data_IF_749925105470
#
_entry.id   IF_749925105470
#
_cell.length_a   1.000
_cell.length_b   1.000
_cell.length_c   1.000
_cell.angle_alpha   90.00
_cell.angle_beta   90.00
_cell.angle_gamma   90.00
#
_symmetry.space_group_name_H-M   'P 1'
#
loop_
_entity.id
_entity.type
_entity.pdbx_description
1 polymer ?
#
# COMPACT_ATOMS: atom_id res chain seq x y z
N UNK A 1 16.99 9.70 49.33
CA UNK A 1 17.20 8.72 48.98
C UNK A 1 16.54 8.82 47.14
N UNK A 2 16.81 8.20 46.76
CA UNK A 2 16.56 8.25 44.71
C UNK A 2 15.76 7.16 44.15
N UNK A 3 14.82 7.72 43.25
CA UNK A 3 14.34 6.29 42.40
C UNK A 3 13.59 7.52 40.87
N UNK A 4 14.69 7.61 40.03
CA UNK A 4 14.45 8.48 38.85
C UNK A 4 13.43 7.33 37.97
N UNK A 5 12.55 8.00 37.60
CA UNK A 5 12.05 7.81 36.14
C UNK A 5 12.76 7.98 34.81
N UNK A 6 13.22 7.54 33.95
CA UNK A 6 13.91 8.35 33.16
C UNK A 6 12.92 8.10 32.07
N UNK A 7 12.47 9.09 31.23
CA UNK A 7 12.16 9.80 30.11
C UNK A 7 10.78 8.93 29.24
N UNK A 8 10.10 9.01 29.80
CA UNK A 8 8.98 9.32 28.78
C UNK A 8 9.11 9.97 27.39
N UNK A 9 9.91 9.60 26.30
CA UNK A 9 9.97 10.43 24.85
C UNK A 9 9.12 9.93 24.23
N UNK A 10 8.10 10.84 24.46
CA UNK A 10 6.81 10.83 23.34
C UNK A 10 7.51 11.95 22.23
N UNK A 11 7.81 11.30 21.20
CA UNK A 11 8.62 12.15 20.02
C UNK A 11 7.15 12.47 19.33
N UNK A 12 6.34 13.98 19.52
CA UNK A 12 5.69 14.62 18.35
C UNK A 12 6.35 14.30 17.32
N UNK A 13 5.59 13.45 15.85
CA UNK A 13 6.05 14.23 14.49
C UNK A 13 5.25 14.94 13.92
N UNK A 14 5.34 16.27 14.42
CA UNK A 14 4.54 17.37 13.53
C UNK A 14 4.83 16.84 12.08
N UNK A 15 3.48 16.58 11.60
CA UNK A 15 3.13 16.52 10.13
C UNK A 15 3.21 18.04 9.31
N UNK A 16 4.24 18.78 8.60
CA UNK A 16 3.82 19.53 8.01
C UNK A 16 2.90 19.59 6.88
N UNK A 17 1.85 20.55 6.62
CA UNK A 17 1.05 20.56 5.58
C UNK A 17 1.83 21.42 4.36
N UNK A 18 2.24 20.48 3.84
CA UNK A 18 2.31 20.99 2.49
C UNK A 18 1.27 21.75 1.61
N UNK A 19 0.55 22.44 1.35
CA UNK A 19 -0.85 23.31 0.38
C UNK A 19 -0.07 23.08 -0.55
N UNK A 20 -0.14 22.39 -1.71
CA UNK A 20 0.07 21.95 -3.32
C UNK A 20 -1.47 22.54 -3.31
N UNK A 21 -1.33 23.66 -3.96
CA UNK A 21 -2.34 24.34 -4.71
C UNK A 21 -1.77 24.32 -6.38
N UNK A 22 -2.70 23.37 -6.95
CA UNK A 22 -2.48 23.59 -8.54
C UNK A 22 -4.63 23.21 -9.06
N UNK A 23 -4.91 24.08 -9.63
CA UNK A 23 -6.20 24.42 -10.50
C UNK A 23 -6.49 23.12 -11.31
N UNK A 24 -7.15 22.61 -11.38
CA UNK A 24 -7.58 21.51 -12.33
C UNK A 24 -7.75 22.43 -13.68
N UNK A 25 -6.57 22.86 -14.74
CA UNK A 25 -6.70 22.90 -15.94
C UNK A 25 -6.88 22.17 -16.61
N UNK A 26 -8.13 21.96 -17.26
CA UNK A 26 -9.03 21.00 -18.32
C UNK A 26 -7.82 20.93 -19.84
N UNK A 27 -6.64 20.10 -19.35
CA UNK A 27 -6.53 19.97 -20.84
C UNK A 27 -6.36 18.21 -21.18
N UNK A 28 -7.81 18.60 -21.89
CA UNK A 28 -7.86 17.63 -23.15
C UNK A 28 -6.98 17.00 -24.13
N UNK A 29 -5.88 16.42 -23.79
CA UNK A 29 -5.26 15.87 -24.97
C UNK A 29 -5.58 14.34 -25.11
N UNK A 30 -6.12 13.89 -25.97
CA UNK A 30 -6.00 12.53 -26.16
C UNK A 30 -4.86 11.98 -26.61
N UNK A 31 -4.43 10.96 -27.05
CA UNK A 31 -3.52 10.29 -27.86
C UNK A 31 -2.21 9.79 -26.78
N UNK A 32 -3.07 8.29 -26.46
CA UNK A 32 -1.79 7.66 -25.85
C UNK A 32 -2.64 6.44 -25.77
N UNK A 33 -2.58 5.42 -26.92
CA UNK A 33 -2.75 3.92 -27.16
C UNK A 33 -2.57 3.02 -26.13
N UNK A 34 -3.68 2.63 -25.48
CA UNK A 34 -3.43 1.72 -24.02
C UNK A 34 -4.76 1.26 -24.01
N UNK A 35 -5.36 0.81 -24.56
CA UNK A 35 -7.16 0.30 -24.31
C UNK A 35 -6.47 -1.39 -24.77
N UNK A 36 -5.27 -2.21 -24.12
CA UNK A 36 -5.33 -3.30 -23.83
C UNK A 36 -5.58 -4.29 -22.72
N UNK A 37 -6.40 -5.05 -23.10
CA UNK A 37 -6.47 -6.06 -22.06
C UNK A 37 -7.92 -5.64 -20.71
N UNK A 38 -8.06 -4.65 -20.63
CA UNK A 38 -9.25 -4.39 -19.80
C UNK A 38 -10.15 -4.32 -19.99
N UNK A 39 -11.15 -4.72 -21.44
CA UNK A 39 -11.97 -4.52 -22.08
C UNK A 39 -12.62 -6.05 -22.58
N UNK A 40 -11.98 -6.99 -22.12
CA UNK A 40 -12.01 -8.27 -23.08
C UNK A 40 -12.56 -9.49 -22.24
N UNK A 41 -13.45 -8.82 -20.87
CA UNK A 41 -13.89 -10.24 -20.38
C UNK A 41 -15.38 -9.89 -19.76
N UNK A 42 -16.23 -9.94 -20.56
CA UNK A 42 -17.88 -9.80 -20.19
C UNK A 42 -18.52 -9.91 -18.75
N UNK A 43 -18.01 -8.93 -18.27
CA UNK A 43 -18.51 -8.83 -16.69
C UNK A 43 -18.42 -7.87 -15.87
N UNK A 44 -18.39 -6.60 -15.56
CA UNK A 44 -19.61 -6.01 -15.88
C UNK A 44 -19.37 -4.52 -14.48
N UNK A 45 -18.69 -3.66 -15.20
CA UNK A 45 -18.14 -2.46 -15.21
C UNK A 45 -18.31 -1.26 -15.60
N UNK A 46 -18.88 -0.39 -15.19
CA UNK A 46 -19.35 1.00 -16.17
C UNK A 46 -18.39 1.77 -15.94
N UNK A 47 -18.25 2.58 -17.43
CA UNK A 47 -16.61 3.83 -17.80
C UNK A 47 -16.45 4.27 -16.67
N UNK A 48 -17.33 4.68 -15.71
CA UNK A 48 -17.79 5.38 -14.66
C UNK A 48 -17.19 4.72 -13.27
N UNK A 49 -17.78 3.17 -12.99
CA UNK A 49 -16.98 2.70 -12.10
C UNK A 49 -15.58 2.00 -12.41
N UNK A 50 -14.93 2.01 -13.98
CA UNK A 50 -13.66 1.78 -14.05
C UNK A 50 -12.70 3.06 -13.58
N UNK A 51 -13.55 3.98 -14.30
CA UNK A 51 -12.51 5.14 -13.98
C UNK A 51 -12.21 5.97 -12.33
N UNK A 52 -13.67 5.50 -11.27
CA UNK A 52 -13.38 5.63 -9.92
C UNK A 52 -12.54 4.16 -9.65
N UNK A 53 -12.39 3.07 -9.82
CA UNK A 53 -11.47 2.02 -9.60
C UNK A 53 -10.00 2.93 -10.18
N UNK A 54 -9.70 3.01 -11.01
CA UNK A 54 -8.44 3.51 -11.16
C UNK A 54 -8.38 4.93 -10.72
N UNK A 55 -8.71 5.58 -10.11
CA UNK A 55 -8.73 7.17 -9.21
C UNK A 55 -8.54 5.95 -7.48
N UNK A 56 -9.08 5.51 -7.18
CA UNK A 56 -8.99 5.08 -5.81
C UNK A 56 -7.65 4.18 -5.92
N UNK A 57 -7.48 3.18 -7.27
CA UNK A 57 -6.04 2.50 -7.06
C UNK A 57 -4.93 3.32 -7.08
N UNK A 58 -4.77 4.49 -7.94
CA UNK A 58 -3.69 5.11 -7.41
C UNK A 58 -3.52 5.82 -6.37
N UNK A 59 -4.65 6.47 -5.84
CA UNK A 59 -4.37 7.47 -4.72
C UNK A 59 -3.84 6.62 -3.37
N UNK A 60 -4.45 5.44 -3.34
CA UNK A 60 -3.90 4.15 -2.32
C UNK A 60 -2.29 3.86 -2.51
N UNK A 61 -1.53 3.91 -4.07
CA UNK A 61 -0.30 3.38 -4.25
C UNK A 61 0.73 4.68 -3.38
N UNK A 62 -0.07 6.14 -4.24
CA UNK A 62 0.36 7.61 -4.12
C UNK A 62 0.98 8.07 -2.45
N UNK A 63 -0.53 7.49 -1.62
CA UNK A 63 -0.41 7.57 0.11
C UNK A 63 0.22 6.25 0.46
N UNK A 64 0.74 5.06 0.14
CA UNK A 64 1.35 4.20 0.68
C UNK A 64 2.84 4.10 0.22
N UNK A 65 2.93 5.04 -0.79
CA UNK A 65 4.31 4.76 -1.26
C UNK A 65 5.24 4.61 -0.45
N UNK A 66 5.98 6.03 0.60
CA UNK A 66 6.70 5.58 1.62
C UNK A 66 6.56 4.49 2.34
N UNK A 67 5.26 4.15 2.99
CA UNK A 67 5.47 3.31 3.66
C UNK A 67 5.80 1.66 3.06
N UNK A 68 5.12 1.81 1.94
CA UNK A 68 5.85 0.23 0.94
C UNK A 68 7.37 0.37 0.86
N UNK A 69 8.17 1.43 0.67
CA UNK A 69 9.57 1.59 0.36
C UNK A 69 9.84 1.30 2.04
N UNK A 70 9.89 1.50 3.13
CA UNK A 70 10.64 1.66 4.49
C UNK A 70 10.07 -0.17 4.84
N UNK A 71 8.74 -0.85 4.61
CA UNK A 71 8.90 -2.03 4.39
C UNK A 71 9.69 -3.09 3.64
N UNK A 72 9.82 -2.39 2.59
CA UNK A 72 11.13 -3.25 1.93
C UNK A 72 12.18 -2.84 2.17
N UNK A 73 12.72 -1.61 2.97
CA UNK A 73 14.17 -1.66 3.38
C UNK A 73 13.72 -2.51 4.72
N UNK A 74 13.04 -2.61 5.73
CA UNK A 74 12.98 -3.60 6.80
C UNK A 74 13.34 -5.41 6.31
N UNK A 75 12.69 -5.16 4.69
CA UNK A 75 12.83 -6.67 4.96
C UNK A 75 14.53 -6.95 4.08
N UNK A 76 14.88 -6.06 3.69
CA UNK A 76 16.34 -6.56 3.39
C UNK A 76 17.00 -6.19 4.59
N UNK A 77 16.65 -5.68 5.72
CA UNK A 77 17.53 -5.33 6.87
C UNK A 77 17.69 -6.86 7.49
N UNK A 78 16.33 -7.17 7.85
CA UNK A 78 16.23 -8.54 8.28
C UNK A 78 16.83 -10.06 8.18
N UNK A 79 16.79 -9.53 6.00
CA UNK A 79 17.38 -10.84 5.51
C UNK A 79 19.05 -10.42 5.81
N UNK A 80 19.57 -9.40 5.88
CA UNK A 80 21.11 -9.02 6.18
C UNK A 80 21.26 -9.73 7.64
N UNK A 81 20.43 -9.42 8.15
CA UNK A 81 20.91 -9.95 9.94
C UNK A 81 20.79 -11.20 10.18
N UNK A 82 19.95 -12.46 9.31
CA UNK A 82 19.51 -13.41 8.88
C UNK A 82 20.98 -14.18 8.32
N UNK A 83 21.61 -13.63 7.44
CA UNK A 83 22.89 -13.62 6.91
C UNK A 83 24.04 -13.60 7.72
N UNK A 84 24.14 -13.00 8.56
CA UNK A 84 25.27 -12.72 9.84
C UNK A 84 25.50 -14.11 10.81
N UNK A 85 26.59 -14.41 11.06
CA UNK A 85 27.44 -15.68 11.90
C UNK A 85 27.86 -15.35 13.48
N UNK A 86 27.62 -15.30 14.48
CA UNK A 86 26.14 -15.89 14.42
C UNK A 86 25.06 -14.64 14.76
N UNK A 87 24.02 -15.53 14.19
CA UNK A 87 22.89 -14.57 13.80
C UNK A 87 22.21 -13.54 15.21
N UNK A 88 22.45 -12.32 15.11
CA UNK A 88 22.15 -11.64 16.21
C UNK A 88 20.21 -11.62 16.40
N UNK A 89 20.17 -12.43 17.36
CA UNK A 89 18.60 -12.42 17.48
C UNK A 89 17.60 -11.74 17.76
N UNK A 90 18.24 -10.79 18.35
CA UNK A 90 17.88 -9.56 19.10
C UNK A 90 17.33 -8.51 18.24
N UNK A 91 18.37 -8.32 17.46
CA UNK A 91 17.92 -7.24 16.43
C UNK A 91 16.91 -7.97 15.62
N UNK A 92 17.57 -9.23 15.14
CA UNK A 92 16.31 -9.85 14.17
C UNK A 92 14.89 -9.59 14.75
N UNK A 93 14.45 -9.84 15.83
CA UNK A 93 13.48 -9.63 16.48
C UNK A 93 12.60 -8.28 16.25
N UNK A 94 13.67 -7.28 16.89
CA UNK A 94 13.08 -5.43 16.57
C UNK A 94 12.50 -5.35 15.23
N UNK A 95 14.03 -5.52 14.52
CA UNK A 95 13.58 -5.74 12.55
C UNK A 95 11.87 -6.16 12.45
N UNK A 96 11.56 -7.18 13.08
CA UNK A 96 10.36 -8.09 12.92
C UNK A 96 9.02 -7.39 13.70
N UNK A 97 9.32 -6.59 14.72
CA UNK A 97 8.42 -6.28 15.38
C UNK A 97 7.96 -4.54 14.12
N UNK A 98 9.18 -3.80 13.72
CA UNK A 98 9.26 -2.76 13.15
C UNK A 98 8.30 -3.34 11.83
N UNK A 99 8.45 -4.22 10.83
CA UNK A 99 7.80 -4.49 10.19
C UNK A 99 6.44 -5.20 10.39
N UNK A 100 6.30 -5.82 11.46
CA UNK A 100 4.71 -5.90 11.80
C UNK A 100 4.10 -4.58 11.93
N UNK A 101 4.46 -3.50 12.63
CA UNK A 101 3.63 -2.32 12.82
C UNK A 101 3.41 -1.67 11.35
N UNK A 102 4.83 -1.40 10.44
CA UNK A 102 4.59 -1.32 9.11
C UNK A 102 3.62 -1.64 8.46
N UNK A 103 3.00 -3.12 8.25
CA UNK A 103 2.25 -4.11 7.47
C UNK A 103 0.86 -3.22 7.95
N UNK A 104 0.58 -3.30 9.55
CA UNK A 104 -0.39 -2.40 9.88
C UNK A 104 -1.37 -1.39 9.40
N UNK A 105 -0.23 -0.50 9.65
CA UNK A 105 -0.44 0.82 9.03
C UNK A 105 -0.78 0.66 7.72
N UNK A 106 -0.39 -0.67 6.60
CA UNK A 106 -0.57 -0.46 5.07
C UNK A 106 -1.94 -1.69 4.77
N UNK A 107 -2.34 -2.16 6.18
CA UNK A 107 -3.54 -2.99 6.16
C UNK A 107 -4.67 -1.66 6.44
N UNK A 108 -4.47 -0.98 7.07
CA UNK A 108 -6.02 0.43 7.07
C UNK A 108 -5.53 0.68 6.19
N UNK A 109 -4.73 1.44 5.26
CA UNK A 109 -4.93 1.85 4.00
C UNK A 109 -5.67 0.85 2.96
N UNK A 110 -5.62 -0.45 2.85
CA UNK A 110 -6.02 -1.24 2.48
C UNK A 110 -7.50 -1.76 2.53
N UNK A 111 -7.71 -1.31 3.65
CA UNK A 111 -9.13 -1.51 4.38
C UNK A 111 -9.93 -0.18 3.73
N UNK A 112 -9.00 1.09 4.06
CA UNK A 112 -10.27 2.43 3.06
C UNK A 112 -10.05 2.52 2.17
N UNK A 113 -9.26 1.78 1.10
CA UNK A 113 -9.37 1.59 0.09
C UNK A 113 -10.47 0.17 -0.51
N UNK A 114 -10.80 -0.79 -0.31
CA UNK A 114 -11.32 -1.53 -0.56
C UNK A 114 -12.99 -1.39 0.11
N UNK A 115 -13.49 -0.07 1.27
CA UNK A 115 -14.09 -0.07 1.22
C UNK A 115 -14.84 1.33 0.24
N UNK A 116 -14.02 2.37 -0.13
CA UNK A 116 -14.08 3.13 -1.20
C UNK A 116 -14.10 2.32 -2.50
N UNK A 117 -13.72 1.34 -2.83
CA UNK A 117 -14.27 0.79 -4.32
C UNK A 117 -15.69 -0.10 -3.98
N UNK A 118 -16.09 -0.57 -2.75
CA UNK A 118 -17.36 -0.91 -2.65
C UNK A 118 -18.61 0.01 -2.18
N UNK A 119 -17.90 1.49 -1.87
CA UNK A 119 -19.03 2.32 -1.97
C UNK A 119 -19.11 3.37 -3.49
N UNK A 120 -18.04 2.68 -4.43
CA UNK A 120 -18.03 3.27 -5.81
C UNK A 120 -19.06 2.41 -6.70
N UNK A 121 -19.29 1.04 -6.14
CA UNK A 121 -20.32 0.08 -6.87
C UNK A 121 -19.00 -0.23 -7.41
N UNK A 122 -17.85 -0.50 -7.20
CA UNK A 122 -17.22 -1.38 -8.20
C UNK A 122 -17.03 -3.24 -7.60
N UNK A 123 -17.75 -4.34 -8.32
CA UNK A 123 -17.45 -5.39 -7.58
C UNK A 123 -15.80 -5.94 -6.64
N UNK A 124 -16.54 -6.44 -5.94
CA UNK A 124 -15.05 -7.02 -4.66
C UNK A 124 -14.71 -8.36 -5.54
N UNK A 125 -13.30 -8.63 -6.04
CA UNK A 125 -13.04 -9.43 -6.79
C UNK A 125 -12.94 -8.94 -8.40
N UNK A 126 -13.37 -8.64 -9.32
CA UNK A 126 -12.92 -7.53 -10.08
C UNK A 126 -11.57 -6.96 -9.43
N UNK A 127 -10.57 -6.78 -9.47
CA UNK A 127 -9.38 -5.94 -8.75
C UNK A 127 -8.67 -5.90 -10.19
N UNK A 128 -8.44 -4.47 -10.23
CA UNK A 128 -7.60 -4.45 -11.55
C UNK A 128 -5.98 -4.81 -11.17
N UNK A 129 -5.92 -6.28 -11.19
CA UNK A 129 -4.71 -6.89 -10.95
C UNK A 129 -5.28 -8.23 -10.45
N UNK A 130 -4.76 -9.60 -10.86
CA UNK A 130 -4.83 -10.99 -10.17
C UNK A 130 -6.56 -11.40 -10.97
N UNK A 131 -6.71 -12.32 -11.99
CA UNK A 131 -7.21 -13.61 -11.98
C UNK A 131 -8.42 -13.86 -13.23
N UNK A 132 -8.73 -12.92 -14.16
CA UNK A 132 -9.49 -13.56 -15.77
C UNK A 132 -8.91 -14.77 -16.03
N UNK A 133 -9.38 -15.64 -15.59
CA UNK A 133 -9.59 -17.55 -16.37
C UNK A 133 -8.18 -18.38 -15.70
N UNK A 134 -8.80 -19.28 -14.97
CA UNK A 134 -7.67 -20.37 -14.79
C UNK A 134 -7.05 -20.80 -13.46
N UNK A 135 -7.14 -22.07 -13.36
CA UNK A 135 -7.55 -22.72 -11.90
C UNK A 135 -6.27 -23.26 -11.41
N UNK A 136 -6.04 -23.40 -10.29
CA UNK A 136 -5.00 -23.89 -9.51
C UNK A 136 -3.53 -22.82 -8.96
N UNK A 137 -3.80 -23.13 -7.48
CA UNK A 137 -2.53 -23.02 -6.69
C UNK A 137 -1.99 -21.77 -6.82
N UNK A 138 -0.64 -21.91 -5.69
CA UNK A 138 0.14 -20.70 -5.36
C UNK A 138 -0.80 -19.89 -4.51
N UNK A 139 -0.93 -20.09 -3.59
CA UNK A 139 -0.44 -19.32 -2.29
C UNK A 139 1.26 -18.45 -2.23
N UNK A 140 1.05 -17.39 -2.41
CA UNK A 140 2.08 -16.74 -2.64
C UNK A 140 2.20 -16.01 -1.03
N UNK A 141 2.59 -16.57 -0.09
CA UNK A 141 2.45 -15.55 1.04
C UNK A 141 3.80 -14.35 0.93
N UNK A 142 3.06 -13.13 0.81
CA UNK A 142 3.86 -11.87 0.69
C UNK A 142 3.48 -11.04 1.81
#
# INVERSE_FOLDING_TARGET
>A
MKRNTKKAGLALIALSLMVLGSSPALARHHWGNGGGMWQQNGSGLSAEQQAAAQKIHNDFYNQTNALRQQLMSKRYEYNALLATNPPDTAKINAVAKEMETLRQSLDEQRVKRDVAMAQAGVPGGMGMGYGGCGGGGHMGRW
#
